data_IF_525065679605
#
_entry.id   IF_525065679605
#
_cell.length_a   1.000
_cell.length_b   1.000
_cell.length_c   1.000
_cell.angle_alpha   90.00
_cell.angle_beta   90.00
_cell.angle_gamma   90.00
#
_symmetry.space_group_name_H-M   'P 1'
#
loop_
_entity.id
_entity.type
_entity.pdbx_description
1 polymer ?
#
# COMPACT_ATOMS: atom_id res chain seq x y z
N UNK A 1 15.89 -27.08 -11.50
CA UNK A 1 17.08 -27.05 -11.24
C UNK A 1 16.51 -25.22 -10.72
N UNK A 2 17.43 -25.27 -9.22
CA UNK A 2 17.11 -23.94 -8.59
C UNK A 2 17.85 -22.74 -9.20
N UNK A 3 17.47 -21.90 -10.21
CA UNK A 3 17.62 -20.46 -10.53
C UNK A 3 18.27 -19.16 -9.58
N UNK A 4 18.35 -18.35 -9.89
CA UNK A 4 19.28 -16.67 -8.55
C UNK A 4 17.79 -16.31 -8.86
N UNK A 5 16.80 -16.44 -9.63
CA UNK A 5 15.37 -16.29 -9.89
C UNK A 5 14.66 -16.56 -8.75
N UNK A 6 14.70 -17.73 -8.17
CA UNK A 6 13.76 -17.96 -7.51
C UNK A 6 14.07 -17.40 -5.81
N UNK A 7 14.95 -17.17 -5.56
CA UNK A 7 15.11 -15.91 -4.41
C UNK A 7 13.89 -14.86 -4.88
N UNK A 8 13.75 -14.46 -6.00
CA UNK A 8 12.53 -13.42 -6.33
C UNK A 8 11.53 -13.53 -6.31
N UNK A 9 11.28 -15.13 -6.95
CA UNK A 9 10.26 -15.75 -6.27
C UNK A 9 9.97 -16.03 -5.45
N UNK A 10 10.74 -16.83 -4.29
CA UNK A 10 10.07 -17.10 -2.90
C UNK A 10 9.72 -15.84 -2.26
N UNK A 11 11.02 -14.33 -1.92
CA UNK A 11 10.86 -13.21 -1.50
C UNK A 11 9.34 -12.65 -1.99
N UNK A 12 8.66 -12.57 -3.46
CA UNK A 12 7.46 -12.08 -3.52
C UNK A 12 5.98 -12.96 -2.86
N UNK A 13 6.74 -14.21 -2.94
CA UNK A 13 5.42 -14.99 -2.59
C UNK A 13 5.55 -14.86 -1.13
N UNK A 14 6.19 -14.50 0.15
CA UNK A 14 6.49 -14.16 0.98
C UNK A 14 5.73 -13.19 1.40
N UNK A 15 6.00 -11.64 0.87
CA UNK A 15 4.96 -10.86 0.50
C UNK A 15 3.82 -10.56 0.69
N UNK A 16 3.60 -11.12 -0.62
CA UNK A 16 2.33 -11.61 -0.79
C UNK A 16 1.17 -11.99 0.01
N UNK A 17 1.75 -12.90 1.14
CA UNK A 17 1.25 -13.72 2.41
C UNK A 17 0.81 -12.55 2.91
N UNK A 18 2.03 -11.46 3.55
CA UNK A 18 2.34 -10.48 4.51
C UNK A 18 1.45 -9.41 4.44
N UNK A 19 0.98 -8.85 2.86
CA UNK A 19 0.22 -7.77 2.48
C UNK A 19 1.46 -6.28 2.90
N UNK A 20 1.54 -5.79 3.92
CA UNK A 20 2.39 -4.77 4.20
C UNK A 20 3.86 -5.66 5.48
N UNK A 21 4.87 -4.72 5.23
CA UNK A 21 6.15 -5.24 5.96
C UNK A 21 7.14 -3.87 6.16
N UNK A 22 7.59 -4.01 7.23
CA UNK A 22 8.84 -2.71 7.45
C UNK A 22 9.69 -3.49 7.04
N UNK A 23 10.84 -2.56 6.89
CA UNK A 23 12.62 -2.68 5.93
C UNK A 23 13.12 -3.70 6.90
N UNK A 24 13.32 -3.95 8.25
CA UNK A 24 14.11 -5.18 8.90
C UNK A 24 13.38 -6.08 8.94
N UNK A 25 12.06 -6.34 8.37
CA UNK A 25 11.17 -7.48 8.31
C UNK A 25 11.61 -7.98 6.58
N UNK A 26 11.62 -7.18 6.24
CA UNK A 26 11.38 -7.02 4.44
C UNK A 26 13.49 -7.90 4.12
N UNK A 27 14.22 -6.95 4.69
CA UNK A 27 15.52 -7.63 5.07
C UNK A 27 15.95 -9.16 5.72
N UNK A 28 15.22 -9.50 6.70
CA UNK A 28 15.25 -10.35 6.91
C UNK A 28 14.45 -12.04 6.09
N UNK A 29 13.47 -11.10 5.81
CA UNK A 29 13.01 -12.22 4.78
C UNK A 29 13.69 -12.51 3.37
N UNK A 30 14.45 -11.41 3.01
CA UNK A 30 15.39 -11.50 1.97
C UNK A 30 16.37 -12.67 2.43
N UNK A 31 16.98 -11.85 3.47
CA UNK A 31 17.85 -13.37 4.24
C UNK A 31 17.58 -14.76 3.91
N UNK A 32 16.64 -15.05 4.76
CA UNK A 32 15.95 -16.23 4.83
C UNK A 32 15.82 -17.02 3.35
N UNK A 33 15.19 -15.86 2.64
CA UNK A 33 15.07 -16.81 1.11
C UNK A 33 16.15 -17.07 0.15
N UNK A 34 17.97 -15.91 0.88
CA UNK A 34 18.81 -16.80 0.13
C UNK A 34 19.41 -17.97 0.73
N UNK A 35 18.99 -17.52 1.93
CA UNK A 35 19.64 -18.93 2.33
C UNK A 35 18.87 -20.83 2.14
N UNK A 36 17.78 -20.21 1.99
CA UNK A 36 16.48 -21.41 1.45
C UNK A 36 16.69 -21.52 -0.18
N UNK A 37 17.74 -20.81 -0.94
CA UNK A 37 17.87 -21.62 -2.31
C UNK A 37 19.28 -21.83 -2.33
N UNK A 38 19.93 -21.53 -1.25
CA UNK A 38 21.80 -21.64 -1.02
C UNK A 38 21.53 -23.60 -0.87
N UNK A 39 20.68 -23.53 0.41
CA UNK A 39 20.37 -25.02 0.76
C UNK A 39 20.36 -25.88 -0.67
N UNK A 40 19.41 -25.72 -1.36
CA UNK A 40 19.01 -26.48 -2.44
C UNK A 40 19.70 -26.58 -3.20
N UNK A 41 20.87 -25.60 -3.43
CA UNK A 41 21.92 -25.22 -4.63
C UNK A 41 23.48 -24.15 -4.09
N UNK A 42 24.36 -24.94 -3.68
CA UNK A 42 25.40 -24.95 -3.23
C UNK A 42 26.17 -24.50 -3.93
N UNK A 43 25.86 -24.31 -5.08
CA UNK A 43 27.16 -24.04 -6.03
C UNK A 43 26.98 -22.86 -6.50
N UNK A 44 25.50 -21.71 -6.02
CA UNK A 44 25.15 -20.30 -6.29
C UNK A 44 25.47 -19.38 -5.37
N UNK A 45 26.99 -18.47 -5.79
CA UNK A 45 27.21 -17.88 -5.07
C UNK A 45 26.52 -16.53 -5.11
N UNK A 46 25.70 -16.36 -4.20
CA UNK A 46 24.99 -15.24 -3.76
C UNK A 46 25.44 -14.42 -2.81
N UNK A 47 26.13 -13.02 -3.35
CA UNK A 47 26.86 -12.07 -2.38
C UNK A 47 25.41 -11.92 -1.38
N UNK A 48 25.41 -11.54 -0.09
CA UNK A 48 24.39 -11.21 0.51
C UNK A 48 25.19 -10.06 1.42
N UNK A 49 24.91 -8.60 1.17
CA UNK A 49 25.55 -7.63 2.13
C UNK A 49 24.17 -6.96 2.49
N UNK A 50 24.25 -6.61 4.30
CA UNK A 50 22.87 -6.50 4.70
C UNK A 50 23.25 -4.29 4.61
N UNK A 51 24.01 -4.33 3.20
CA UNK A 51 24.46 -2.94 3.23
C UNK A 51 22.71 -2.13 2.45
N UNK A 52 22.40 -0.89 2.94
CA UNK A 52 21.62 0.41 2.22
C UNK A 52 21.67 0.49 0.80
N UNK A 53 22.45 0.38 0.37
CA UNK A 53 22.82 0.31 -0.93
C UNK A 53 22.75 -1.28 -1.72
N UNK A 54 22.82 -2.10 -1.43
CA UNK A 54 22.65 -3.07 -1.68
C UNK A 54 20.91 -3.73 -1.76
N UNK A 55 20.84 -3.47 -0.68
CA UNK A 55 19.49 -3.63 -0.76
C UNK A 55 18.39 -2.70 -1.70
N UNK A 56 18.59 -1.38 -2.03
CA UNK A 56 18.08 -0.27 -2.77
C UNK A 56 18.33 -1.10 -4.34
N UNK A 57 19.90 -1.55 -4.53
CA UNK A 57 19.62 -2.08 -5.90
C UNK A 57 19.11 -3.41 -5.80
N UNK A 58 19.00 -4.49 -5.11
CA UNK A 58 18.05 -5.30 -5.50
C UNK A 58 16.79 -5.01 -5.19
N UNK A 59 16.41 -4.10 -5.02
CA UNK A 59 14.59 -3.47 -5.25
C UNK A 59 14.18 -3.20 -6.47
N UNK A 60 15.46 -2.57 -6.77
CA UNK A 60 15.37 -2.16 -8.33
C UNK A 60 15.10 -2.85 -9.27
N UNK A 61 16.53 -3.92 -9.09
CA UNK A 61 16.06 -5.40 -10.33
C UNK A 61 14.77 -5.97 -9.89
N UNK A 62 14.12 -6.38 -8.91
CA UNK A 62 13.02 -6.64 -8.38
C UNK A 62 11.77 -5.88 -9.20
N UNK A 63 11.43 -4.85 -9.27
CA UNK A 63 10.96 -3.81 -9.41
C UNK A 63 11.06 -3.55 -11.37
N UNK A 64 12.13 -3.91 -11.62
CA UNK A 64 12.80 -4.18 -13.06
C UNK A 64 11.88 -5.48 -13.68
N UNK A 65 11.79 -6.40 -13.18
CA UNK A 65 11.14 -7.28 -13.33
C UNK A 65 9.69 -7.84 -12.87
N UNK A 66 9.06 -7.13 -12.30
CA UNK A 66 7.54 -6.45 -11.69
C UNK A 66 6.78 -5.38 -12.70
N UNK A 67 7.51 -4.80 -13.63
CA UNK A 67 7.09 -3.58 -14.68
C UNK A 67 6.30 -4.33 -15.69
N UNK A 68 6.81 -5.48 -15.96
CA UNK A 68 5.42 -6.43 -17.09
C UNK A 68 4.19 -6.74 -16.93
N UNK A 69 3.88 -6.57 -15.34
CA UNK A 69 2.94 -7.15 -14.46
C UNK A 69 1.97 -5.95 -13.98
N UNK A 70 3.06 -4.67 -14.22
CA UNK A 70 2.43 -3.28 -13.69
C UNK A 70 2.10 -3.26 -12.27
N UNK A 71 3.36 -4.32 -11.79
CA UNK A 71 3.47 -4.41 -10.26
C UNK A 71 4.63 -3.36 -10.12
N UNK A 72 4.38 -2.82 -8.83
CA UNK A 72 5.57 -1.98 -8.19
C UNK A 72 5.56 -2.20 -6.44
N UNK A 73 7.19 -3.28 -6.10
CA UNK A 73 7.16 -2.89 -4.94
C UNK A 73 7.60 -1.47 -4.43
N UNK A 74 6.52 -1.00 -3.76
CA UNK A 74 6.83 0.55 -3.00
C UNK A 74 7.08 0.61 -1.93
N UNK A 75 7.71 1.48 -1.45
CA UNK A 75 8.19 2.26 -0.20
C UNK A 75 6.74 3.22 0.36
N UNK A 76 6.90 3.10 1.25
CA UNK A 76 5.45 3.60 2.23
C UNK A 76 5.97 4.34 3.60
N UNK A 77 5.55 4.98 4.12
CA UNK A 77 6.03 5.35 5.24
C UNK A 77 4.62 5.14 6.18
N UNK A 78 4.78 4.38 7.48
CA UNK A 78 3.71 4.71 8.82
C UNK A 78 3.58 5.92 9.38
N UNK A 79 2.79 7.00 9.06
CA UNK A 79 2.05 8.18 9.42
C UNK A 79 2.27 8.51 11.15
N UNK A 80 2.12 6.63 11.62
CA UNK A 80 1.31 6.57 12.88
C UNK A 80 3.02 6.44 14.06
N UNK A 81 3.54 5.82 13.39
CA UNK A 81 5.17 5.18 14.45
C UNK A 81 6.13 5.69 13.63
N UNK A 82 6.34 6.17 12.43
CA UNK A 82 7.14 6.71 11.52
C UNK A 82 8.43 5.86 10.71
N UNK A 83 7.75 4.60 10.46
CA UNK A 83 8.75 3.57 10.46
C UNK A 83 8.41 3.86 9.00
N UNK A 84 9.64 3.46 8.38
CA UNK A 84 9.87 2.93 6.80
C UNK A 84 8.84 1.49 6.34
N UNK A 85 7.75 1.31 5.69
CA UNK A 85 7.23 -0.10 5.58
C UNK A 85 7.01 0.15 3.76
N UNK A 86 6.86 -1.42 3.27
CA UNK A 86 7.05 -2.03 1.67
C UNK A 86 5.76 -2.43 1.74
N UNK A 87 5.26 -2.42 0.55
CA UNK A 87 4.16 -2.87 -0.18
C UNK A 87 4.50 -3.82 -1.31
N UNK A 88 3.74 -4.45 -2.07
CA UNK A 88 3.58 -4.39 -3.02
C UNK A 88 2.44 -3.76 -4.07
N UNK A 89 2.41 -2.86 -4.54
CA UNK A 89 1.17 -2.01 -5.68
C UNK A 89 1.19 -2.67 -6.49
N UNK A 90 -0.27 -2.32 -7.20
CA UNK A 90 -0.51 -2.42 -8.39
C UNK A 90 -0.56 -0.24 -9.27
N UNK A 91 0.05 -0.57 -10.28
CA UNK A 91 0.02 0.41 -11.06
C UNK A 91 -1.09 0.86 -11.58
N UNK A 92 -1.36 -0.99 -12.20
CA UNK A 92 -2.77 -0.38 -13.28
C UNK A 92 -3.54 -0.45 -12.73
N UNK A 93 -4.65 0.37 -12.51
CA UNK A 93 -5.83 1.02 -12.18
C UNK A 93 -7.43 0.29 -13.08
N UNK A 94 -7.29 -1.03 -13.11
CA UNK A 94 -8.02 -1.75 -13.95
C UNK A 94 -9.30 -2.20 -13.14
N UNK A 95 -10.38 -2.34 -13.80
CA UNK A 95 -11.66 -2.92 -13.09
C UNK A 95 -11.37 -4.22 -12.57
N UNK A 96 -10.41 -4.85 -13.09
CA UNK A 96 -10.53 -6.46 -12.50
C UNK A 96 -9.55 -5.84 -11.26
N UNK A 97 -9.16 -5.07 -10.86
CA UNK A 97 -8.51 -4.66 -9.44
C UNK A 97 -9.71 -4.60 -8.42
N UNK A 98 -11.32 -3.73 -8.92
CA UNK A 98 -12.08 -3.73 -8.63
C UNK A 98 -13.19 -5.17 -7.90
N UNK A 99 -13.10 -5.82 -8.91
CA UNK A 99 -13.10 -7.63 -8.97
C UNK A 99 -12.83 -8.30 -8.13
N UNK A 100 -11.81 -8.24 -7.66
CA UNK A 100 -10.63 -8.75 -6.80
C UNK A 100 -10.73 -8.48 -5.24
N UNK A 101 -11.66 -6.87 -5.25
CA UNK A 101 -12.04 -7.31 -3.57
C UNK A 101 -13.38 -7.88 -3.20
N UNK A 102 -12.94 -8.17 -2.22
CA UNK A 102 -14.34 -9.12 -1.63
C UNK A 102 -15.91 -8.44 -1.46
N UNK A 103 -15.77 -6.71 -1.80
CA UNK A 103 -16.52 -5.71 -1.82
C UNK A 103 -17.44 -5.43 -3.02
N UNK A 104 -18.97 -5.10 -2.62
CA UNK A 104 -20.10 -4.55 -3.63
C UNK A 104 -19.61 -3.45 -4.31
N UNK A 105 -19.77 -3.24 -5.38
CA UNK A 105 -19.66 -1.83 -6.09
C UNK A 105 -19.98 -0.78 -5.24
N UNK A 106 -21.36 -0.87 -3.89
CA UNK A 106 -21.47 -0.13 -3.52
C UNK A 106 -20.62 0.32 -2.27
N UNK A 107 -19.95 -0.71 -1.26
CA UNK A 107 -18.83 -0.56 -0.73
C UNK A 107 -17.67 0.02 -0.81
N UNK A 108 -17.32 -0.12 -2.38
CA UNK A 108 -16.42 0.33 -3.23
C UNK A 108 -16.49 2.20 -3.11
N UNK A 109 -17.74 1.87 -3.63
CA UNK A 109 -18.02 3.44 -3.90
C UNK A 109 -17.90 4.68 -2.52
N UNK A 110 -18.39 3.61 -1.36
CA UNK A 110 -18.40 4.04 -0.24
C UNK A 110 -17.04 4.47 0.32
N UNK A 111 -16.11 3.30 0.36
CA UNK A 111 -14.67 3.95 0.53
C UNK A 111 -14.27 4.62 -0.04
N UNK A 112 -14.27 4.83 -1.42
CA UNK A 112 -13.77 5.69 -2.35
C UNK A 112 -14.45 6.98 -1.71
N UNK A 113 -15.48 7.45 -1.43
CA UNK A 113 -16.12 8.57 -0.82
C UNK A 113 -15.69 8.87 0.52
N UNK A 114 -15.63 7.96 1.01
CA UNK A 114 -14.26 8.31 2.82
C UNK A 114 -13.20 8.88 2.26
N UNK A 115 -12.69 7.70 1.31
CA UNK A 115 -10.95 8.59 1.24
C UNK A 115 -11.03 9.77 0.34
N UNK A 116 -11.94 10.35 -0.19
CA UNK A 116 -12.17 11.59 -0.69
C UNK A 116 -12.15 12.32 0.08
N UNK A 117 -12.71 12.39 1.44
CA UNK A 117 -13.16 13.27 2.13
C UNK A 117 -11.63 13.74 3.47
N UNK A 118 -10.85 12.65 3.09
CA UNK A 118 -9.24 12.75 3.58
C UNK A 118 -8.77 14.05 2.27
N UNK A 119 -7.82 14.97 2.95
CA UNK A 119 -7.25 15.58 2.00
C UNK A 119 -6.34 14.69 1.01
N UNK A 120 -6.79 16.06 -0.29
CA UNK A 120 -5.65 15.14 -1.11
C UNK A 120 -4.67 15.74 -1.36
N UNK A 121 -3.66 14.33 -1.28
CA UNK A 121 -2.13 14.38 -0.96
C UNK A 121 -1.62 14.40 -2.47
N UNK A 122 -1.76 15.81 -2.70
CA UNK A 122 -1.62 15.96 -4.56
C UNK A 122 0.36 16.89 -4.13
N UNK A 123 1.21 16.36 -3.99
CA UNK A 123 2.50 15.84 -5.00
C UNK A 123 2.95 17.49 -4.57
N UNK A 124 4.09 17.38 -3.47
CA UNK A 124 5.32 18.23 -3.35
C UNK A 124 5.88 18.97 -4.61
N UNK A 125 5.51 18.97 -5.42
CA UNK A 125 6.13 19.62 -6.83
C UNK A 125 5.49 21.57 -7.45
N UNK A 126 6.49 22.47 -7.50
CA UNK A 126 6.20 23.66 -7.92
C UNK A 126 7.16 23.68 -9.59
N UNK A 127 6.77 24.90 -9.97
CA UNK A 127 5.77 25.34 -10.53
C UNK A 127 5.04 26.03 -11.97
N UNK A 128 4.23 26.47 -11.63
CA UNK A 128 4.07 27.53 -13.35
C UNK A 128 2.67 27.60 -13.67
N UNK A 129 1.64 28.44 -13.47
CA UNK A 129 0.16 28.76 -14.18
C UNK A 129 -0.99 27.68 -13.76
N UNK A 130 -1.70 27.64 -13.05
CA UNK A 130 -2.20 29.04 -12.85
C UNK A 130 -3.05 28.51 -11.29
N UNK A 131 -3.32 30.32 -10.35
CA UNK A 131 -3.40 30.78 -9.22
C UNK A 131 -4.93 30.61 -8.61
N UNK A 132 -5.67 29.71 -8.94
CA UNK A 132 -7.20 29.82 -8.48
C UNK A 132 -7.46 28.83 -7.73
N UNK A 133 -7.17 28.32 -6.75
CA UNK A 133 -7.41 26.78 -5.45
C UNK A 133 -6.36 27.46 -4.04
N UNK A 134 -6.08 28.50 -4.20
CA UNK A 134 -5.17 29.01 -2.90
C UNK A 134 -6.05 29.41 -1.36
N UNK A 135 -7.82 29.09 -1.63
CA UNK A 135 -8.32 29.25 -0.53
C UNK A 135 -8.70 28.09 0.25
N UNK A 136 -8.66 26.75 0.13
CA UNK A 136 -9.04 25.35 0.52
C UNK A 136 -7.61 24.71 1.33
N UNK A 137 -6.88 25.55 0.71
CA UNK A 137 -5.33 24.47 1.40
C UNK A 137 -4.84 25.62 3.17
N UNK A 138 -5.85 26.43 3.13
CA UNK A 138 -5.16 27.02 4.50
C UNK A 138 -6.07 26.73 5.99
N UNK A 139 -6.99 25.91 5.64
CA UNK A 139 -7.93 25.42 6.57
C UNK A 139 -7.64 24.22 7.01
N UNK A 140 -7.11 23.60 6.48
CA UNK A 140 -6.83 22.02 7.98
C UNK A 140 -5.87 22.06 8.62
N UNK A 141 -5.73 22.71 9.77
CA UNK A 141 -4.78 22.63 11.04
C UNK A 141 -4.62 20.93 11.08
N UNK A 142 -3.06 20.65 10.76
CA UNK A 142 -2.56 19.54 11.53
C UNK A 142 -2.34 18.62 10.31
N UNK A 143 -2.15 18.23 9.34
CA UNK A 143 -1.95 17.34 8.32
C UNK A 143 -2.39 15.87 8.62
N UNK A 144 -3.97 15.86 9.53
CA UNK A 144 -4.79 14.90 9.85
C UNK A 144 -4.84 14.18 8.94
N UNK A 145 -4.43 13.11 8.56
CA UNK A 145 -5.25 11.82 7.60
C UNK A 145 -6.35 10.83 8.65
N UNK A 146 -7.05 11.55 9.19
CA UNK A 146 -8.14 11.33 10.06
C UNK A 146 -9.28 11.43 9.55
N UNK A 147 -10.45 10.77 10.35
CA UNK A 147 -11.55 11.31 9.84
C UNK A 147 -12.30 10.66 11.06
N UNK A 148 -13.21 12.18 11.49
CA UNK A 148 -14.28 11.44 12.48
C UNK A 148 -15.36 10.22 11.76
N UNK A 149 -15.36 9.36 12.86
CA UNK A 149 -16.48 8.50 12.79
C UNK A 149 -17.87 8.97 12.33
N UNK A 150 -18.15 10.00 12.69
CA UNK A 150 -19.46 10.82 12.46
C UNK A 150 -19.67 11.55 10.85
N UNK A 151 -18.25 11.90 10.68
CA UNK A 151 -18.02 12.58 9.29
C UNK A 151 -18.50 11.41 7.75
N UNK A 152 -17.73 10.43 8.72
CA UNK A 152 -17.60 9.01 7.25
C UNK A 152 -19.62 8.44 7.24
N UNK A 153 -19.59 8.70 8.30
CA UNK A 153 -21.15 8.13 8.02
C UNK A 153 -22.26 9.17 7.56
N UNK A 154 -21.54 10.47 7.70
CA UNK A 154 -22.26 11.88 6.78
C UNK A 154 -22.60 10.95 5.20
N UNK A 155 -21.36 10.70 4.64
CA UNK A 155 -21.00 10.65 3.40
C UNK A 155 -22.06 9.71 3.11
N UNK A 156 -22.33 8.63 3.47
CA UNK A 156 -23.63 7.71 3.22
C UNK A 156 -24.75 8.65 2.47
N UNK A 157 -25.36 9.68 3.00
CA UNK A 157 -25.92 10.24 2.60
C UNK A 157 -25.49 11.27 1.06
N UNK A 158 -24.33 11.45 1.03
CA UNK A 158 -23.90 11.94 0.15
C UNK A 158 -23.93 11.16 -1.36
N UNK A 159 -23.41 10.05 -1.24
CA UNK A 159 -23.38 9.15 -2.10
C UNK A 159 -24.52 8.39 -2.34
N UNK A 160 -25.63 8.16 -3.90
CA UNK A 160 -26.73 8.03 -4.40
C UNK A 160 -26.50 6.58 -4.28
N UNK A 161 -26.20 5.84 -3.26
CA UNK A 161 -25.68 4.46 -2.71
C UNK A 161 -27.23 3.81 -1.94
N UNK A 162 -27.81 2.71 -2.70
CA UNK A 162 -29.06 1.55 -1.38
C UNK A 162 -28.29 0.98 0.03
N UNK A 163 -26.91 2.01 0.79
CA UNK A 163 -26.77 1.68 1.31
C UNK A 163 -26.70 2.32 3.21
N UNK A 164 -27.41 1.59 3.93
CA UNK A 164 -27.97 2.39 5.24
C UNK A 164 -26.76 2.82 5.82
N UNK A 165 -26.75 3.28 7.20
CA UNK A 165 -25.79 4.15 8.31
C UNK A 165 -25.63 2.47 8.67
N UNK A 166 -26.25 1.24 9.09
CA UNK A 166 -25.85 0.84 10.02
C UNK A 166 -25.10 -0.17 9.13
N UNK A 167 -25.01 -0.45 8.03
CA UNK A 167 -24.29 -1.30 6.78
C UNK A 167 -23.00 -0.90 6.54
N UNK A 168 -23.01 0.84 6.36
CA UNK A 168 -21.78 1.35 6.71
C UNK A 168 -21.10 1.44 7.35
N UNK A 169 -21.77 1.30 8.79
CA UNK A 169 -21.15 1.28 10.30
C UNK A 169 -20.35 -0.57 10.31
N UNK A 170 -20.73 -1.33 9.53
CA UNK A 170 -20.33 -3.04 9.66
C UNK A 170 -19.49 -2.72 8.67
N UNK A 171 -19.04 -2.37 7.49
CA UNK A 171 -17.99 -1.93 6.61
C UNK A 171 -17.00 -1.23 6.75
N UNK A 172 -17.06 -0.03 7.80
CA UNK A 172 -15.88 0.35 8.13
C UNK A 172 -15.09 -0.22 8.77
N UNK A 173 -16.29 -1.18 10.11
CA UNK A 173 -15.37 -1.93 11.07
C UNK A 173 -14.66 -2.91 10.24
N UNK A 174 -15.41 -3.25 9.30
CA UNK A 174 -14.34 -4.42 8.27
C UNK A 174 -13.12 -3.85 7.92
N UNK A 175 -13.21 -2.41 7.01
CA UNK A 175 -11.88 -2.18 6.60
C UNK A 175 -10.99 -2.11 7.55
N UNK A 176 -11.11 -1.38 9.20
CA UNK A 176 -10.24 -1.17 10.58
C UNK A 176 -9.68 -2.82 10.52
N UNK A 177 -10.74 -3.70 10.26
CA UNK A 177 -10.05 -5.17 11.06
C UNK A 177 -9.06 -5.55 9.63
N UNK A 178 -9.56 -5.57 8.48
CA UNK A 178 -8.15 -5.56 7.20
C UNK A 178 -7.40 -5.17 7.21
N UNK A 179 -6.92 -4.19 7.95
CA UNK A 179 -6.30 -2.75 7.82
C UNK A 179 -6.35 -2.04 7.29
N UNK A 180 -7.36 -1.66 6.23
CA UNK A 180 -7.38 -0.44 5.83
C UNK A 180 -7.43 0.65 5.83
N UNK A 181 -7.80 0.80 7.40
CA UNK A 181 -8.11 2.12 8.15
C UNK A 181 -7.51 1.67 9.44
N UNK A 182 -7.07 2.79 10.08
CA UNK A 182 -6.59 2.81 11.55
C UNK A 182 -7.74 3.19 12.39
N UNK A 183 -7.98 2.76 13.13
CA UNK A 183 -9.07 3.20 14.19
C UNK A 183 -8.52 4.59 15.46
N UNK A 184 -8.15 6.01 15.39
CA UNK A 184 -7.32 6.57 16.50
C UNK A 184 -7.79 6.13 17.79
N UNK A 185 -7.06 6.28 18.67
CA UNK A 185 -6.93 5.86 20.24
C UNK A 185 -8.25 6.48 20.66
#
# INVERSE_FOLDING_TARGET
MASSNDVQRLFLQAVLSRRILSQQLAAKIWEKCIEAVKTVNQTLDIEFNDDRASWDDWVTKLNTSLNPLDLEFAHLFDETSGKDMYALVNRKGDQVAQMATEYTAAEIAYFKGVVRILPPLKSLVPPNLDCLQLEQIMLAPNESYCVSSLAALREVNSLKTNMTKTQAESVLGSFVAKGWLLKSK
#
